data_IF_209940686285
#
_entry.id   IF_209940686285
#
_cell.length_a   1.000
_cell.length_b   1.000
_cell.length_c   1.000
_cell.angle_alpha   90.00
_cell.angle_beta   90.00
_cell.angle_gamma   90.00
#
_symmetry.space_group_name_H-M   'P 1'
#
loop_
_entity.id
_entity.type
_entity.pdbx_description
1 polymer ?
#
# COMPACT_ATOMS: atom_id res chain seq x y z
N UNK A 1 30.37 -5.09 8.65
CA UNK A 1 29.10 -5.82 9.19
C UNK A 1 28.53 -5.20 9.99
N UNK A 2 27.25 -5.40 9.70
CA UNK A 2 26.00 -4.12 10.90
C UNK A 2 24.93 -5.64 11.42
N UNK A 3 24.94 -5.25 12.83
CA UNK A 3 23.61 -6.31 13.20
C UNK A 3 22.80 -5.63 13.31
N UNK A 4 21.38 -5.66 12.85
CA UNK A 4 20.02 -5.53 13.24
C UNK A 4 19.19 -5.90 13.78
N UNK A 5 18.76 -5.72 15.04
CA UNK A 5 17.61 -6.39 15.99
C UNK A 5 16.24 -6.09 15.23
N UNK A 6 15.86 -7.19 14.59
CA UNK A 6 14.43 -7.10 14.48
C UNK A 6 13.61 -8.68 14.80
N UNK A 7 13.96 -8.47 16.04
CA UNK A 7 13.66 -9.70 17.15
C UNK A 7 13.54 -11.52 16.48
N UNK A 8 14.41 -11.46 15.80
CA UNK A 8 14.46 -12.75 14.82
C UNK A 8 13.91 -12.98 14.03
N UNK A 9 13.44 -12.14 13.21
CA UNK A 9 12.62 -12.07 11.63
C UNK A 9 14.17 -11.64 10.69
N UNK A 10 13.82 -11.99 9.84
CA UNK A 10 14.89 -12.07 8.48
C UNK A 10 13.96 -11.47 7.54
N UNK A 11 13.08 -11.35 6.92
CA UNK A 11 12.15 -10.49 6.08
C UNK A 11 12.65 -9.44 5.96
N UNK A 12 13.33 -8.33 4.75
CA UNK A 12 13.17 -6.98 4.66
C UNK A 12 12.69 -6.82 3.22
N UNK A 13 11.78 -5.61 3.41
CA UNK A 13 11.74 -5.27 1.69
C UNK A 13 12.16 -3.93 1.92
N UNK A 14 12.33 -2.99 0.76
CA UNK A 14 12.51 -2.01 0.48
C UNK A 14 11.13 -1.02 0.95
N UNK A 15 10.74 -0.07 1.18
CA UNK A 15 9.57 0.89 1.36
C UNK A 15 9.47 1.42 -0.31
N UNK A 16 8.39 0.98 -0.99
CA UNK A 16 7.98 1.41 -1.97
C UNK A 16 7.89 2.94 -1.83
N UNK A 17 7.88 3.79 -2.89
CA UNK A 17 7.61 5.05 -3.56
C UNK A 17 9.04 5.93 -4.07
N UNK A 18 10.09 5.43 -4.21
CA UNK A 18 11.10 5.72 -4.57
C UNK A 18 12.67 6.26 -3.33
N UNK A 19 12.40 5.34 -2.48
CA UNK A 19 13.19 5.58 -1.20
C UNK A 19 14.26 4.45 -1.66
N UNK A 20 15.37 4.68 -1.49
CA UNK A 20 16.55 3.18 -1.40
C UNK A 20 17.25 3.27 -0.10
N UNK A 21 16.74 4.41 1.09
CA UNK A 21 17.16 4.29 2.03
C UNK A 21 16.11 3.38 3.02
N UNK A 22 15.18 3.14 3.02
CA UNK A 22 14.36 2.65 4.37
C UNK A 22 13.90 1.21 3.38
N UNK A 23 13.88 0.15 4.18
CA UNK A 23 13.15 -1.22 4.43
C UNK A 23 12.44 -1.34 5.81
N UNK A 24 11.67 -2.21 5.43
CA UNK A 24 10.80 -2.57 6.45
C UNK A 24 10.06 -3.77 6.66
N UNK A 25 9.90 -4.48 7.45
CA UNK A 25 9.88 -5.54 8.28
C UNK A 25 8.24 -6.27 8.79
N UNK A 26 8.00 -7.49 8.44
CA UNK A 26 6.58 -7.11 9.58
C UNK A 26 6.73 -9.29 10.06
N UNK A 27 6.02 -8.96 10.83
CA UNK A 27 6.21 -10.98 11.26
C UNK A 27 4.61 -11.59 11.21
N UNK A 28 4.23 -10.84 10.16
CA UNK A 28 3.42 -11.71 8.95
C UNK A 28 2.30 -12.85 10.20
N UNK A 29 1.46 -12.17 11.04
CA UNK A 29 1.22 -13.01 12.20
C UNK A 29 -0.61 -13.44 11.18
N UNK A 30 -1.24 -12.86 10.38
CA UNK A 30 -2.38 -13.18 9.71
C UNK A 30 -2.71 -13.26 8.44
N UNK A 31 -1.47 -13.12 7.98
CA UNK A 31 -1.42 -12.69 6.00
C UNK A 31 -2.27 -10.97 5.74
N UNK A 32 -2.85 -10.97 5.04
CA UNK A 32 -3.44 -9.56 4.48
C UNK A 32 -4.10 -8.55 5.22
N UNK A 33 -4.47 -7.86 5.06
CA UNK A 33 -5.51 -6.80 5.57
C UNK A 33 -6.61 -6.87 5.85
N UNK A 34 -7.44 -8.32 4.37
CA UNK A 34 -8.59 -8.59 4.56
C UNK A 34 -8.23 -10.00 5.22
N UNK A 35 -7.67 -10.80 5.29
CA UNK A 35 -7.31 -12.22 6.01
C UNK A 35 -7.71 -11.59 7.57
N UNK A 36 -7.28 -10.21 7.84
CA UNK A 36 -7.14 -10.13 9.30
C UNK A 36 -8.50 -9.48 9.84
N UNK A 37 -9.68 -8.96 9.03
CA UNK A 37 -10.62 -8.63 8.90
C UNK A 37 -11.69 -9.75 9.15
N UNK A 38 -11.62 -10.39 8.20
CA UNK A 38 -12.38 -12.00 8.55
C UNK A 38 -12.26 -12.97 9.73
N UNK A 39 -10.90 -13.03 9.71
CA UNK A 39 -10.93 -13.27 11.47
C UNK A 39 -11.63 -12.37 12.26
N UNK A 40 -11.05 -11.26 12.32
CA UNK A 40 -12.22 -9.88 13.07
C UNK A 40 -13.52 -10.32 13.43
N UNK A 41 -14.23 -10.95 12.10
CA UNK A 41 -15.71 -11.06 11.64
C UNK A 41 -15.91 -11.93 12.24
N UNK A 42 -15.41 -12.80 12.11
CA UNK A 42 -15.74 -14.30 12.59
C UNK A 42 -15.11 -14.55 14.20
N UNK A 43 -15.41 -13.32 14.84
CA UNK A 43 -15.17 -13.31 15.92
C UNK A 43 -13.68 -14.40 16.96
N UNK A 44 -12.83 -14.15 15.97
CA UNK A 44 -11.45 -15.07 16.41
C UNK A 44 -10.64 -13.66 17.04
N UNK A 45 -10.02 -13.91 17.76
CA UNK A 45 -9.05 -12.53 18.02
C UNK A 45 -7.80 -12.36 17.42
N UNK A 46 -7.86 -11.29 17.01
CA UNK A 46 -7.20 -10.29 15.98
C UNK A 46 -5.84 -9.95 16.78
N UNK A 47 -4.45 -10.37 16.38
CA UNK A 47 -3.62 -9.80 17.37
C UNK A 47 -2.78 -8.56 16.16
N UNK A 48 -2.13 -7.67 16.68
CA UNK A 48 -1.62 -6.84 15.77
C UNK A 48 -0.08 -7.58 15.05
N UNK A 49 -0.63 -7.17 13.32
CA UNK A 49 1.39 -7.37 13.38
C UNK A 49 2.05 -6.50 13.54
N UNK A 50 3.29 -6.83 13.66
CA UNK A 50 4.38 -5.80 14.64
C UNK A 50 5.19 -5.49 13.15
N UNK A 51 5.29 -4.22 12.81
CA UNK A 51 5.91 -3.41 11.13
C UNK A 51 6.90 -2.49 11.92
N UNK A 52 8.58 -2.67 11.56
CA UNK A 52 9.84 -2.37 11.83
C UNK A 52 10.12 -1.40 10.28
N UNK A 53 10.62 -0.36 10.97
CA UNK A 53 11.07 0.36 9.73
C UNK A 53 12.77 0.53 9.87
N UNK A 54 13.55 -0.15 9.23
CA UNK A 54 15.14 0.12 9.01
C UNK A 54 15.60 1.14 8.49
N UNK A 55 16.43 1.82 8.83
CA UNK A 55 16.95 2.67 8.12
C UNK A 55 18.01 2.73 7.80
N UNK A 56 18.38 2.90 6.14
CA UNK A 56 19.69 2.45 5.37
C UNK A 56 20.29 4.09 5.38
N UNK A 57 21.98 4.06 5.84
CA UNK A 57 22.59 3.40 5.99
C UNK A 57 23.06 2.98 7.15
N UNK A 58 22.57 3.53 8.30
CA UNK A 58 22.40 3.51 9.72
C UNK A 58 22.48 2.48 10.04
N UNK A 59 21.19 1.44 9.89
CA UNK A 59 20.43 0.08 10.22
C UNK A 59 19.44 0.48 11.76
N UNK A 60 19.08 1.98 11.53
CA UNK A 60 18.48 1.94 12.88
C UNK A 60 17.19 1.28 12.19
N UNK A 61 16.60 1.11 13.50
CA UNK A 61 15.56 0.14 13.78
C UNK A 61 14.46 0.90 14.19
N UNK A 62 13.18 0.88 13.92
CA UNK A 62 11.78 1.90 14.89
C UNK A 62 10.55 0.78 14.12
N UNK A 63 10.08 1.05 15.67
CA UNK A 63 8.60 0.08 15.48
C UNK A 63 7.46 1.47 15.61
N UNK A 64 7.38 2.47 14.90
CA UNK A 64 6.48 3.44 14.28
C UNK A 64 4.96 3.19 15.34
N UNK A 65 4.70 2.23 15.30
CA UNK A 65 3.04 2.01 15.68
C UNK A 65 3.62 0.46 16.53
N UNK A 66 2.76 1.01 17.89
CA UNK A 66 3.25 -0.14 19.22
C UNK A 66 1.51 -0.72 18.57
N UNK A 67 2.07 -2.16 19.15
CA UNK A 67 0.53 -3.08 18.54
C UNK A 67 -0.27 -3.22 19.40
N UNK A 68 -1.66 -3.15 19.10
CA UNK A 68 -2.97 -2.89 20.03
C UNK A 68 -3.20 -4.18 19.51
N UNK A 69 -4.39 -4.82 20.33
CA UNK A 69 -5.51 -5.73 19.59
C UNK A 69 -6.50 -5.11 19.31
N UNK A 70 -6.93 -6.40 18.02
CA UNK A 70 -7.59 -5.60 16.67
C UNK A 70 -7.33 -4.75 16.24
N UNK A 71 -5.91 -4.14 15.90
CA UNK A 71 -5.35 -3.62 14.95
C UNK A 71 -5.01 -4.31 14.07
N UNK A 72 -4.10 -3.62 12.62
CA UNK A 72 -3.87 -4.67 11.80
C UNK A 72 -3.07 -3.05 10.79
N UNK A 73 -1.90 -3.97 10.12
CA UNK A 73 -1.35 -2.67 9.39
C UNK A 73 -0.83 -3.33 8.31
N UNK A 74 -1.25 -2.65 6.99
CA UNK A 74 -0.64 -2.47 5.85
C UNK A 74 0.56 -2.27 5.13
N UNK A 75 1.13 -2.51 4.16
CA UNK A 75 2.44 -2.35 3.57
C UNK A 75 2.34 -0.70 3.38
N UNK A 76 4.01 -0.32 3.73
CA UNK A 76 4.09 1.28 4.16
C UNK A 76 4.68 1.82 2.73
N UNK A 77 4.54 3.19 2.42
CA UNK A 77 4.90 3.67 1.52
C UNK A 77 5.72 4.86 2.02
N UNK A 78 6.44 5.36 0.81
CA UNK A 78 7.49 6.58 1.15
C UNK A 78 6.66 7.76 0.51
N UNK A 79 6.87 9.00 0.82
CA UNK A 79 5.78 9.89 0.31
C UNK A 79 6.56 11.36 1.00
N UNK A 80 6.74 12.17 -0.10
CA UNK A 80 7.42 13.31 0.86
C UNK A 80 8.50 13.98 1.95
N UNK A 81 9.67 13.00 1.93
CA UNK A 81 10.63 12.48 2.60
C UNK A 81 9.99 11.79 4.25
N UNK A 82 9.14 11.36 4.05
CA UNK A 82 8.44 10.75 5.55
C UNK A 82 8.00 9.27 5.01
N UNK A 83 7.91 8.11 5.78
CA UNK A 83 7.24 6.56 5.51
C UNK A 83 5.81 7.06 6.23
N UNK A 84 5.05 6.28 5.27
CA UNK A 84 3.38 6.58 5.40
C UNK A 84 2.89 5.05 6.01
N UNK A 85 1.99 4.78 6.84
CA UNK A 85 1.64 3.75 7.41
C UNK A 85 0.13 3.78 7.44
N UNK A 86 -0.17 2.53 6.78
CA UNK A 86 -1.83 2.55 6.89
C UNK A 86 -2.43 1.18 7.85
N UNK A 87 -3.04 1.60 8.96
CA UNK A 87 -3.94 0.92 9.88
C UNK A 87 -5.14 0.77 9.94
N UNK A 88 -5.42 -0.25 10.15
CA UNK A 88 -7.30 -0.66 10.21
C UNK A 88 -6.94 -1.25 11.77
N UNK A 89 -8.15 -0.18 12.42
CA UNK A 89 -8.72 -0.94 13.81
C UNK A 89 -9.74 -0.88 13.60
N UNK A 90 -9.96 -2.53 14.07
CA UNK A 90 -11.22 -3.29 13.81
C UNK A 90 -12.03 -3.21 15.27
N UNK A 91 -11.88 -3.03 15.98
CA UNK A 91 -12.42 -2.79 17.20
C UNK A 91 -12.75 -1.64 17.34
N UNK A 92 -12.03 -0.59 16.63
CA UNK A 92 -12.47 0.89 17.07
C UNK A 92 -13.22 1.56 15.46
N UNK A 93 -13.27 0.28 14.81
CA UNK A 93 -13.90 0.28 13.37
C UNK A 93 -13.42 1.84 12.45
N UNK A 94 -12.06 2.13 12.68
CA UNK A 94 -11.37 3.18 12.13
C UNK A 94 -10.00 2.89 10.74
N UNK A 95 -9.88 3.40 9.81
CA UNK A 95 -8.76 3.17 9.32
C UNK A 95 -8.05 4.64 10.07
N UNK A 96 -6.70 4.34 9.75
CA UNK A 96 -5.75 5.46 9.93
C UNK A 96 -5.09 5.75 8.64
N UNK A 97 -4.07 6.88 8.18
CA UNK A 97 -3.01 6.87 7.80
C UNK A 97 -2.02 7.60 8.61
N UNK A 98 -0.94 7.27 8.80
CA UNK A 98 0.16 7.68 9.85
C UNK A 98 1.50 8.24 9.06
N UNK A 99 1.92 9.01 9.17
CA UNK A 99 3.50 9.40 8.82
C UNK A 99 4.23 9.66 9.86
N UNK A 100 5.11 8.71 9.77
CA UNK A 100 6.51 8.97 10.77
C UNK A 100 7.47 9.60 10.22
N UNK A 101 7.39 10.35 11.12
CA UNK A 101 8.50 11.62 10.36
C UNK A 101 9.86 11.60 11.63
N UNK A 102 11.08 10.91 10.71
CA UNK A 102 12.12 10.45 11.35
C UNK A 102 13.07 11.39 12.50
N UNK A 103 12.77 12.52 12.06
CA UNK A 103 13.70 13.38 12.67
C UNK A 103 13.41 13.60 14.78
N UNK A 104 11.83 13.03 14.13
CA UNK A 104 10.80 13.76 15.58
C UNK A 104 10.88 12.11 15.99
N UNK A 105 11.22 10.86 15.68
CA UNK A 105 11.05 9.47 16.18
C UNK A 105 9.36 9.11 16.07
N UNK A 106 8.27 10.24 15.88
CA UNK A 106 7.29 10.08 15.85
C UNK A 106 6.44 9.67 14.96
N UNK A 107 4.60 9.16 15.18
CA UNK A 107 3.94 9.20 14.09
C UNK A 107 3.18 10.16 13.87
N UNK A 108 2.64 10.77 13.09
CA UNK A 108 1.13 11.81 13.14
C UNK A 108 0.32 11.48 12.56
N UNK A 109 -0.81 11.47 12.59
CA UNK A 109 -2.32 11.36 11.80
C UNK A 109 -2.34 12.40 10.37
N UNK A 110 -2.18 11.92 9.50
CA UNK A 110 -2.58 12.40 8.04
C UNK A 110 -4.23 12.46 7.91
N UNK A 111 -4.72 11.33 8.31
CA UNK A 111 -5.98 11.24 7.77
C UNK A 111 -6.86 9.57 8.67
N UNK A 112 -8.14 9.78 8.94
CA UNK A 112 -8.86 9.12 9.83
C UNK A 112 -10.21 9.01 9.53
N UNK A 113 -10.37 7.85 8.57
CA UNK A 113 -11.76 7.07 7.83
C UNK A 113 -12.46 6.36 8.75
N UNK A 114 -13.57 5.97 9.21
CA UNK A 114 -14.53 4.90 9.20
C UNK A 114 -14.31 3.98 8.49
N UNK A 115 -14.13 2.62 9.39
CA UNK A 115 -13.68 1.78 8.51
C UNK A 115 -15.36 1.39 7.43
N UNK A 116 -16.19 1.31 7.79
CA UNK A 116 -17.23 1.45 7.00
C UNK A 116 -17.41 2.53 5.60
N UNK A 117 -16.18 3.00 5.06
CA UNK A 117 -16.17 3.80 4.28
C UNK A 117 -15.64 2.68 3.45
N UNK A 118 -15.40 1.50 3.47
CA UNK A 118 -15.26 0.69 1.93
C UNK A 118 -16.13 -0.37 2.90
N UNK A 119 -16.42 -1.40 1.89
CA UNK A 119 -17.38 -2.93 2.01
C UNK A 119 -16.13 -3.80 3.27
N UNK A 120 -14.71 -3.58 2.64
CA UNK A 120 -13.98 -4.75 3.23
C UNK A 120 -12.43 -4.07 3.35
N UNK A 121 -11.55 -5.00 3.60
CA UNK A 121 -9.94 -4.33 3.35
C UNK A 121 -9.33 -4.85 2.10
N UNK A 122 -9.77 -6.20 1.42
CA UNK A 122 -9.90 -6.43 0.22
C UNK A 122 -8.92 -6.05 -0.66
N UNK A 123 -7.61 -5.89 -0.39
CA UNK A 123 -6.60 -5.24 -1.78
C UNK A 123 -6.85 -3.84 -1.17
N UNK A 124 -6.51 -3.57 0.11
CA UNK A 124 -7.04 -1.93 0.65
C UNK A 124 -5.57 -1.46 1.02
N UNK A 125 -4.93 -0.64 -0.14
CA UNK A 125 -3.84 -0.53 -0.60
C UNK A 125 -3.22 1.77 -0.34
N UNK A 126 -1.91 1.32 0.44
CA UNK A 126 -1.47 3.01 0.13
C UNK A 126 -0.95 2.76 -1.48
N UNK A 127 -1.26 4.44 -2.10
CA UNK A 127 0.25 4.42 -3.12
C UNK A 127 0.61 6.06 -2.70
N UNK A 128 1.38 6.07 -3.60
CA UNK A 128 2.25 7.29 -3.08
C UNK A 128 2.49 8.28 -4.49
N UNK A 129 2.62 9.41 -4.11
CA UNK A 129 2.62 10.52 -5.40
C UNK A 129 1.46 10.55 -6.33
N UNK A 130 0.47 11.33 -6.21
CA UNK A 130 0.19 11.76 -4.50
C UNK A 130 0.15 10.17 -3.99
N UNK A 131 -0.08 10.50 -2.53
CA UNK A 131 -0.52 9.60 -1.59
C UNK A 131 -1.72 9.70 -1.57
N UNK A 132 -2.24 8.19 -1.69
CA UNK A 132 -4.07 8.08 -1.60
C UNK A 132 -3.86 6.12 -1.22
N UNK A 133 -4.88 6.32 -0.86
CA UNK A 133 -5.47 4.91 -0.46
C UNK A 133 -6.70 4.58 -1.38
N UNK A 134 -6.28 3.40 -1.82
CA UNK A 134 -6.63 2.66 -2.77
C UNK A 134 -7.51 1.40 -2.27
N UNK A 135 -8.82 0.87 -2.76
CA UNK A 135 -9.17 -0.74 -2.54
C UNK A 135 -9.44 -1.02 -4.03
N UNK A 136 -9.09 -2.39 -4.66
CA UNK A 136 -9.49 -3.18 -5.88
C UNK A 136 -9.54 -4.38 -5.34
N UNK A 137 -11.06 -4.24 -5.25
CA UNK A 137 -11.87 -5.55 -4.89
C UNK A 137 -11.84 -6.57 -5.71
N UNK A 138 -12.24 -7.82 -6.06
CA UNK A 138 -12.81 -8.85 -6.90
C UNK A 138 -14.13 -8.75 -7.37
N UNK A 139 -14.28 -7.87 -7.93
CA UNK A 139 -16.05 -7.32 -8.68
C UNK A 139 -15.81 -6.36 -9.61
N UNK A 140 -14.41 -6.25 -9.83
CA UNK A 140 -14.40 -5.39 -11.40
C UNK A 140 -13.68 -3.78 -10.86
N UNK A 141 -13.99 -3.43 -9.74
CA UNK A 141 -13.90 -1.82 -9.69
C UNK A 141 -12.43 -1.99 -8.92
N UNK A 142 -12.29 -0.55 -9.19
CA UNK A 142 -10.99 0.19 -8.88
C UNK A 142 -11.99 1.03 -8.07
N UNK A 143 -11.72 1.72 -6.55
CA UNK A 143 -12.20 2.73 -5.78
C UNK A 143 -10.90 3.37 -5.47
N UNK A 144 -10.66 4.65 -5.31
CA UNK A 144 -9.96 5.74 -5.11
C UNK A 144 -10.79 5.80 -3.55
N UNK A 145 -10.72 5.44 -2.47
CA UNK A 145 -11.00 5.96 -0.63
C UNK A 145 -10.66 7.25 -0.38
N UNK A 146 -9.37 7.54 -0.49
CA UNK A 146 -8.74 8.95 -0.34
C UNK A 146 -7.89 9.25 -0.92
N UNK A 147 -7.75 10.86 -1.71
CA UNK A 147 -8.41 11.92 -1.00
C UNK A 147 -9.51 12.14 -2.14
N UNK A 148 -9.92 11.67 -3.30
CA UNK A 148 -10.39 12.05 -3.96
C UNK A 148 -11.76 11.62 -4.13
N UNK A 149 -12.15 10.26 -3.26
CA UNK A 149 -13.52 9.84 -3.16
C UNK A 149 -13.78 8.97 -4.68
N UNK A 150 -13.12 8.60 -5.53
CA UNK A 150 -13.72 8.03 -7.05
C UNK A 150 -13.95 6.27 -6.86
N UNK A 151 -14.51 5.71 -7.93
CA UNK A 151 -15.03 4.33 -8.39
C UNK A 151 -15.27 4.35 -10.05
N UNK A 152 -14.50 3.62 -10.29
CA UNK A 152 -15.02 2.97 -12.20
C UNK A 152 -14.56 1.22 -11.91
N UNK A 153 -15.70 0.67 -12.86
CA UNK A 153 -15.33 -0.35 -13.42
C UNK A 153 -13.77 -0.51 -14.46
N UNK A 154 -13.31 -1.50 -13.96
CA UNK A 154 -11.87 -2.35 -14.61
C UNK A 154 -11.99 -3.68 -15.39
N UNK A 155 -11.48 -4.05 -16.00
CA UNK A 155 -11.29 -5.46 -16.48
C UNK A 155 -10.49 -6.15 -15.41
N UNK A 156 -11.08 -7.35 -15.26
CA UNK A 156 -10.49 -8.00 -14.14
C UNK A 156 -9.12 -8.83 -14.34
N UNK A 157 -8.69 -8.39 -15.16
CA UNK A 157 -7.43 -8.13 -15.82
C UNK A 157 -6.58 -7.33 -15.21
N UNK A 158 -7.27 -6.45 -14.94
CA UNK A 158 -6.44 -5.05 -14.75
C UNK A 158 -6.27 -5.46 -13.26
N UNK A 159 -4.67 -4.48 -12.97
CA UNK A 159 -4.52 -3.61 -11.45
C UNK A 159 -3.01 -2.65 -11.22
N UNK A 160 -3.39 -1.98 -10.58
CA UNK A 160 -3.70 -0.72 -10.21
C UNK A 160 -2.11 -0.50 -10.05
N UNK A 161 -1.32 0.57 -10.65
CA UNK A 161 0.09 0.53 -10.36
C UNK A 161 0.61 1.68 -9.46
N UNK A 162 0.50 2.84 -10.11
CA UNK A 162 0.44 4.11 -9.69
C UNK A 162 -0.74 5.21 -10.21
N UNK A 163 -0.24 6.56 -9.58
CA UNK A 163 -0.83 7.83 -10.25
C UNK A 163 0.05 8.51 -10.71
N UNK A 164 -0.19 9.84 -11.59
CA UNK A 164 0.85 10.78 -11.59
C UNK A 164 -0.40 11.88 -12.06
N UNK A 165 -0.56 12.72 -10.65
CA UNK A 165 -1.52 14.21 -11.09
C UNK A 165 -3.00 13.10 -11.28
N UNK A 166 -3.34 13.73 -12.00
CA UNK A 166 -5.11 12.79 -12.76
C UNK A 166 -4.83 11.77 -13.03
N UNK A 167 -3.52 11.23 -13.92
CA UNK A 167 -3.51 10.08 -14.81
C UNK A 167 -3.16 8.79 -13.89
N UNK A 168 -3.73 7.70 -14.02
CA UNK A 168 -4.56 6.46 -13.34
C UNK A 168 -3.21 5.28 -14.50
N UNK A 169 -2.34 4.69 -13.80
CA UNK A 169 -1.28 3.71 -14.51
C UNK A 169 -1.80 2.63 -14.33
N UNK A 170 -2.67 1.89 -14.57
CA UNK A 170 -2.90 -0.27 -14.68
C UNK A 170 -1.81 -0.59 -15.46
N UNK A 171 -1.56 -1.62 -14.89
CA UNK A 171 -1.51 -2.86 -15.70
C UNK A 171 -2.84 -3.91 -15.96
N UNK A 172 -2.54 -4.17 -17.29
CA UNK A 172 -3.30 -5.02 -17.66
C UNK A 172 -2.53 -6.32 -18.47
N UNK A 173 -3.10 -7.70 -18.42
CA UNK A 173 -2.09 -8.84 -18.76
C UNK A 173 -3.07 -9.22 -20.18
N UNK A 174 -2.46 -10.23 -20.37
CA UNK A 174 -3.47 -11.04 -21.66
C UNK A 174 -2.59 -12.42 -22.16
N UNK A 175 -3.34 -13.67 -21.89
CA UNK A 175 -2.75 -14.31 -22.42
C UNK A 175 -2.84 -15.06 -23.86
N UNK A 176 -3.98 -14.45 -24.42
CA UNK A 176 -4.37 -15.27 -25.70
C UNK A 176 -3.68 -14.07 -26.76
N UNK A 177 -3.20 -14.78 -28.14
CA UNK A 177 -2.66 -16.00 -28.45
C UNK A 177 -1.23 -16.52 -27.32
N UNK A 178 -0.34 -15.19 -27.21
CA UNK A 178 0.99 -15.43 -26.24
C UNK A 178 0.27 -14.18 -25.12
N UNK A 179 1.46 -14.49 -24.16
CA UNK A 179 1.70 -13.71 -22.53
C UNK A 179 1.73 -12.12 -23.23
N UNK A 180 1.43 -11.05 -22.33
CA UNK A 180 1.56 -9.82 -22.61
C UNK A 180 0.93 -9.05 -22.05
N UNK A 181 1.90 -8.02 -21.50
CA UNK A 181 1.44 -6.80 -20.89
C UNK A 181 0.90 -5.69 -21.41
N UNK A 182 0.12 -4.66 -21.12
CA UNK A 182 -0.29 -3.51 -21.61
C UNK A 182 -0.25 -2.45 -20.30
N UNK A 183 0.20 -1.15 -20.23
CA UNK A 183 0.08 -0.24 -19.43
C UNK A 183 -1.01 0.60 -19.51
N UNK A 184 -1.98 0.84 -19.59
CA UNK A 184 -3.39 1.35 -19.79
C UNK A 184 -3.04 2.88 -18.76
N UNK A 185 -3.20 3.82 -19.40
CA UNK A 185 -3.48 4.75 -18.81
C UNK A 185 -5.06 5.42 -18.74
N UNK A 186 -5.32 6.08 -17.21
CA UNK A 186 -6.85 6.15 -17.40
C UNK A 186 -6.64 7.27 -16.56
N UNK A 187 -8.06 8.24 -16.94
CA UNK A 187 -8.46 9.75 -16.15
C UNK A 187 -8.73 8.83 -15.18
N UNK A 188 -8.59 9.86 -14.21
CA UNK A 188 -8.75 10.04 -12.58
C UNK A 188 -10.30 10.67 -12.38
N UNK A 189 -11.09 11.22 -13.13
CA UNK A 189 -12.48 11.61 -12.95
C UNK A 189 -13.42 10.99 -13.55
N UNK A 190 -13.29 10.14 -13.89
CA UNK A 190 -14.01 8.76 -14.63
C UNK A 190 -13.67 7.51 -15.23
N UNK A 191 -12.31 7.10 -14.99
CA UNK A 191 -11.58 6.59 -15.47
C UNK A 191 -11.65 5.98 -16.88
N UNK A 192 -11.58 6.78 -17.56
CA UNK A 192 -11.73 6.65 -19.00
C UNK A 192 -10.63 6.10 -19.57
N UNK A 193 -10.30 5.19 -20.60
CA UNK A 193 -8.89 5.24 -20.70
C UNK A 193 -8.18 6.33 -22.02
N UNK A 194 -7.24 6.90 -21.47
CA UNK A 194 -6.84 8.05 -22.17
C UNK A 194 -5.54 7.36 -23.15
N UNK A 195 -4.74 6.38 -22.92
CA UNK A 195 -3.72 6.10 -23.55
C UNK A 195 -3.64 4.15 -22.98
N UNK A 196 -2.84 3.96 -24.24
CA UNK A 196 -2.63 2.05 -24.24
C UNK A 196 -0.89 2.41 -24.56
N UNK A 197 0.22 1.48 -23.71
CA UNK A 197 1.64 1.38 -24.19
C UNK A 197 1.62 -0.15 -23.97
N UNK A 198 2.59 -0.62 -24.53
CA UNK A 198 2.80 -1.69 -24.74
C UNK A 198 4.12 -2.19 -23.53
N UNK A 199 3.60 -2.87 -22.64
CA UNK A 199 4.66 -3.45 -21.55
C UNK A 199 4.10 -2.96 -20.32
N UNK A 200 4.80 -2.88 -19.58
CA UNK A 200 4.75 -2.51 -17.99
C UNK A 200 5.69 -1.85 -17.32
N UNK A 201 5.16 -0.98 -16.35
CA UNK A 201 5.80 0.59 -15.97
C UNK A 201 6.45 -0.18 -14.71
N UNK A 202 7.96 -0.37 -14.30
CA UNK A 202 8.40 -0.33 -12.85
C UNK A 202 9.08 1.07 -12.62
N UNK A 203 8.93 1.39 -11.60
CA UNK A 203 9.62 2.16 -10.64
C UNK A 203 10.51 1.63 -9.63
N UNK A 204 11.54 2.06 -10.07
CA UNK A 204 13.00 2.02 -9.31
C UNK A 204 13.00 2.36 -7.96
N UNK A 205 14.15 2.04 -7.35
CA UNK A 205 14.34 2.64 -5.50
C UNK A 205 14.43 3.88 -5.84
N UNK A 206 15.06 4.34 -6.74
CA UNK A 206 15.16 6.04 -6.74
C UNK A 206 14.45 6.99 -7.49
N UNK A 207 12.89 6.12 -7.42
CA UNK A 207 11.25 6.87 -8.11
C UNK A 207 11.45 6.91 -9.70
N UNK A 208 12.56 6.30 -10.38
CA UNK A 208 12.77 6.37 -11.81
C UNK A 208 11.43 5.27 -12.30
N UNK A 209 10.88 5.71 -13.75
CA UNK A 209 10.01 4.87 -14.10
C UNK A 209 10.17 4.55 -15.03
N UNK A 210 10.33 2.95 -15.41
CA UNK A 210 10.96 2.09 -16.94
C UNK A 210 10.07 1.89 -17.52
N UNK A 211 9.51 1.62 -18.46
CA UNK A 211 8.80 1.21 -19.36
C UNK A 211 9.26 -0.04 -19.86
N UNK A 212 8.89 -1.27 -19.30
CA UNK A 212 9.75 -2.46 -19.94
C UNK A 212 8.50 -3.06 -20.81
N UNK A 213 9.39 -3.57 -21.96
CA UNK A 213 9.03 -3.94 -23.27
C UNK A 213 9.07 -5.61 -23.51
#
# INVERSE_FOLDING_TARGET
>A
MKTVDIHGMTNMELVQGGTDEWYWATDYIHGDLYEAEELFRQRHHVRSNRLYLIHYPDGTVYEPVPPVDGQYLGYPVYDEGAIVLLVVNFAESMIYILRFIHQQEKTQEVARLPLSTVKDCYNLILHTSPLSLTRQPNDGTFEMIWPEKISFAINDRESFNFREGDDLYFNIWYEDPDYREETLVRSLRDGAILERLPGDIRIMPNGERWLIK
#
